data_IF_767398401676
#
_entry.id   IF_767398401676
#
_cell.length_a   1.000
_cell.length_b   1.000
_cell.length_c   1.000
_cell.angle_alpha   90.00
_cell.angle_beta   90.00
_cell.angle_gamma   90.00
#
_symmetry.space_group_name_H-M   'P 1'
#
loop_
_entity.id
_entity.type
_entity.pdbx_description
1 polymer ?
#
# COMPACT_ATOMS: atom_id res chain seq x y z
N UNK A 1 20.01 15.70 -5.54
CA UNK A 1 19.26 14.51 -6.03
C UNK A 1 18.01 13.61 -5.45
N UNK A 2 17.99 12.96 -5.66
CA UNK A 2 17.07 12.86 -4.42
C UNK A 2 16.37 11.47 -3.90
N UNK A 3 17.70 10.25 -4.65
CA UNK A 3 18.37 8.90 -4.06
C UNK A 3 19.02 8.80 -2.86
N UNK A 4 19.58 10.29 -2.00
CA UNK A 4 19.98 9.69 -0.66
C UNK A 4 18.52 9.88 0.60
N UNK A 5 17.15 10.30 -0.22
CA UNK A 5 16.45 11.02 0.95
C UNK A 5 15.51 9.81 0.97
N UNK A 6 15.15 8.73 0.40
CA UNK A 6 14.74 7.05 0.56
C UNK A 6 15.64 6.30 0.69
N UNK A 7 15.73 5.90 2.16
CA UNK A 7 16.59 4.49 2.35
C UNK A 7 15.98 3.76 3.01
N UNK A 8 15.92 2.62 2.82
CA UNK A 8 15.84 0.88 3.28
C UNK A 8 16.52 0.68 4.21
N UNK A 9 15.89 0.60 5.39
CA UNK A 9 16.67 -0.02 6.47
C UNK A 9 16.79 -1.33 6.71
N UNK A 10 17.94 -2.17 6.88
CA UNK A 10 17.60 -3.67 6.79
C UNK A 10 19.32 -3.73 8.32
N UNK A 11 18.43 -4.65 9.26
CA UNK A 11 19.35 -5.03 10.19
C UNK A 11 20.56 -5.39 9.79
N UNK A 12 21.60 -5.62 10.12
CA UNK A 12 23.24 -6.37 9.82
C UNK A 12 22.37 -8.23 10.10
N UNK A 13 22.33 -9.20 9.29
CA UNK A 13 22.17 -10.49 10.37
C UNK A 13 20.99 -10.56 10.20
N UNK A 14 19.87 -9.81 9.32
CA UNK A 14 18.62 -9.99 9.73
C UNK A 14 17.98 -11.02 8.44
N UNK A 15 17.30 -11.89 8.43
CA UNK A 15 16.56 -12.53 7.29
C UNK A 15 16.02 -11.18 6.24
N UNK A 16 16.10 -11.38 4.55
CA UNK A 16 15.47 -10.31 3.94
C UNK A 16 13.81 -10.23 3.93
N UNK A 17 13.59 -9.28 4.17
CA UNK A 17 12.45 -8.84 3.85
C UNK A 17 11.88 -9.31 2.83
N UNK A 18 10.34 -9.80 2.43
CA UNK A 18 10.15 -10.33 1.28
C UNK A 18 8.40 -9.54 1.40
N UNK A 19 8.28 -8.66 -0.05
CA UNK A 19 7.28 -8.01 -0.29
C UNK A 19 7.37 -6.61 0.69
N UNK A 20 8.07 -6.14 1.68
CA UNK A 20 8.11 -5.11 2.35
C UNK A 20 9.15 -5.16 2.79
N UNK A 21 9.65 -3.77 3.50
CA UNK A 21 10.96 -3.15 4.07
C UNK A 21 10.55 -2.97 5.22
N UNK A 22 11.73 -3.43 5.84
CA UNK A 22 11.44 -3.52 7.98
C UNK A 22 11.78 -2.21 8.10
N UNK A 23 12.22 -1.23 7.37
CA UNK A 23 12.23 0.31 8.01
C UNK A 23 12.26 1.20 6.17
N UNK A 24 12.21 2.26 6.93
CA UNK A 24 12.54 3.57 6.08
C UNK A 24 12.67 4.52 6.48
N UNK A 25 13.95 5.20 5.82
CA UNK A 25 13.81 6.35 6.12
C UNK A 25 14.39 7.83 5.36
N UNK A 26 13.49 8.74 5.22
CA UNK A 26 13.26 9.56 4.16
C UNK A 26 13.14 10.69 4.39
N UNK A 27 13.42 11.77 3.77
CA UNK A 27 13.45 13.09 3.92
C UNK A 27 12.63 14.19 2.94
N UNK A 28 11.87 14.75 2.94
CA UNK A 28 11.64 15.76 2.14
C UNK A 28 10.19 16.12 1.88
N UNK A 29 9.42 16.34 1.07
CA UNK A 29 7.60 16.79 1.64
C UNK A 29 6.91 15.46 1.82
N UNK A 30 6.48 15.69 2.96
CA UNK A 30 5.54 14.66 3.50
C UNK A 30 4.08 14.79 2.72
N UNK A 31 3.58 13.45 2.62
CA UNK A 31 2.38 13.60 1.73
C UNK A 31 1.76 12.14 1.79
N UNK A 32 0.48 12.78 2.55
CA UNK A 32 -0.08 11.39 3.80
C UNK A 32 -1.86 11.27 2.76
N UNK A 33 -1.59 9.88 2.27
CA UNK A 33 -2.76 10.02 1.58
C UNK A 33 -3.87 8.31 3.10
N UNK A 34 -5.10 9.26 2.85
CA UNK A 34 -6.12 8.92 3.54
C UNK A 34 -6.28 7.15 2.67
N UNK A 35 -7.19 6.48 4.24
CA UNK A 35 -7.48 5.28 3.53
C UNK A 35 -8.18 5.18 2.60
N UNK A 36 -7.65 4.00 1.54
CA UNK A 36 -8.54 3.91 0.18
C UNK A 36 -8.71 2.51 0.02
N UNK A 37 -10.25 2.22 0.23
CA UNK A 37 -11.03 1.07 -0.01
C UNK A 37 -11.01 0.59 -1.43
N UNK A 38 -11.77 -0.20 -2.06
CA UNK A 38 -11.92 -0.50 -3.15
C UNK A 38 -12.70 -0.15 -4.15
N UNK A 39 -13.16 1.18 -3.84
CA UNK A 39 -14.71 1.70 -4.51
C UNK A 39 -13.59 2.40 -5.51
N UNK A 40 -14.44 2.83 -6.83
CA UNK A 40 -13.76 3.93 -7.96
C UNK A 40 -13.96 5.16 -7.63
N UNK A 41 -13.79 5.87 -8.40
CA UNK A 41 -14.07 7.44 -8.69
C UNK A 41 -14.96 8.23 -8.02
N UNK A 42 -16.20 7.22 -8.11
CA UNK A 42 -17.38 8.08 -7.52
C UNK A 42 -17.89 7.18 -6.29
N UNK A 43 -17.03 6.54 -5.38
CA UNK A 43 -17.25 5.89 -4.68
C UNK A 43 -18.54 4.76 -4.28
N UNK A 44 -18.20 4.18 -6.07
CA UNK A 44 -18.64 2.85 -6.13
C UNK A 44 -18.17 1.19 -6.28
N UNK A 45 -18.34 0.69 -5.72
CA UNK A 45 -17.85 -0.63 -5.58
C UNK A 45 -18.77 -1.17 -6.81
N UNK A 46 -17.07 -2.00 -7.55
CA UNK A 46 -17.63 -2.93 -8.94
C UNK A 46 -17.34 -4.13 -8.67
N UNK A 47 -16.81 -4.97 -7.64
CA UNK A 47 -16.30 -5.50 -7.79
C UNK A 47 -16.67 -6.18 -5.67
N UNK A 48 -16.63 -7.43 -5.53
CA UNK A 48 -16.53 -8.20 -4.24
C UNK A 48 -15.62 -9.23 -3.93
N UNK A 49 -14.74 -8.80 -4.77
CA UNK A 49 -13.29 -10.21 -4.94
C UNK A 49 -12.51 -9.30 -4.07
N UNK A 50 -11.91 -10.02 -3.25
CA UNK A 50 -10.86 -9.37 -2.61
C UNK A 50 -9.68 -8.68 -3.01
N UNK A 51 -9.06 -9.47 -4.15
CA UNK A 51 -8.06 -9.21 -4.64
C UNK A 51 -8.18 -8.18 -6.09
N UNK A 52 -9.56 -7.72 -5.94
CA UNK A 52 -9.56 -6.74 -7.54
C UNK A 52 -9.86 -5.96 -6.68
N UNK A 53 -10.34 -5.38 -5.47
CA UNK A 53 -10.58 -4.55 -4.22
C UNK A 53 -9.59 -4.53 -4.33
N UNK A 54 -8.46 -4.97 -3.71
CA UNK A 54 -7.01 -4.57 -3.25
C UNK A 54 -6.54 -3.94 -4.32
N UNK A 55 -6.77 -4.31 -5.78
CA UNK A 55 -6.03 -3.01 -6.49
C UNK A 55 -6.60 -2.30 -6.85
N UNK A 56 -7.96 -1.97 -6.57
CA UNK A 56 -8.28 -0.91 -7.01
C UNK A 56 -7.65 0.40 -5.55
N UNK A 57 -7.56 0.00 -4.33
CA UNK A 57 -6.91 0.36 -3.56
C UNK A 57 -5.83 1.24 -3.51
N UNK A 58 -5.02 0.48 -3.99
CA UNK A 58 -3.96 0.88 -4.81
C UNK A 58 -4.01 1.96 -5.92
N UNK A 59 -4.78 1.38 -7.12
CA UNK A 59 -4.72 2.42 -7.97
C UNK A 59 -5.43 3.75 -7.43
N UNK A 60 -6.22 3.75 -6.30
CA UNK A 60 -6.59 5.42 -5.89
C UNK A 60 -5.13 5.57 -5.12
N UNK A 61 -4.76 5.43 -4.25
CA UNK A 61 -3.30 5.48 -3.76
C UNK A 61 -2.33 6.38 -4.85
N UNK A 62 -2.22 5.44 -6.26
CA UNK A 62 -1.31 5.90 -7.03
C UNK A 62 -2.05 7.43 -7.77
N UNK A 63 -3.42 7.24 -7.60
CA UNK A 63 -3.73 8.61 -8.10
C UNK A 63 -3.57 10.17 -7.53
N UNK A 64 -4.32 9.40 -5.96
CA UNK A 64 -3.77 10.56 -4.86
C UNK A 64 -2.36 11.04 -5.06
N UNK A 65 -1.42 9.94 -5.04
CA UNK A 65 0.25 10.24 -4.88
C UNK A 65 0.17 11.33 -6.24
N UNK A 66 -0.18 10.79 -7.50
CA UNK A 66 0.10 11.99 -8.31
C UNK A 66 -0.05 13.15 -8.04
N UNK A 67 -1.47 13.53 -7.52
CA UNK A 67 -1.47 14.83 -7.27
C UNK A 67 -0.50 16.02 -6.40
N UNK A 68 0.47 15.45 -6.09
CA UNK A 68 1.60 15.96 -5.17
C UNK A 68 2.88 15.84 -6.05
N UNK A 69 2.74 15.15 -7.21
CA UNK A 69 4.25 15.08 -8.30
C UNK A 69 4.40 13.93 -7.61
N UNK A 70 4.28 13.04 -6.89
CA UNK A 70 4.34 11.64 -6.60
C UNK A 70 4.32 10.50 -6.87
N UNK A 71 4.75 9.25 -6.70
CA UNK A 71 4.32 8.07 -7.15
C UNK A 71 4.97 6.95 -6.24
N UNK A 72 4.88 5.78 -6.52
CA UNK A 72 5.03 5.03 -5.59
C UNK A 72 6.74 4.69 -4.96
N UNK A 73 7.78 5.05 -5.56
CA UNK A 73 8.51 5.26 -5.54
C UNK A 73 8.74 5.99 -3.92
N UNK A 74 8.23 6.70 -3.79
CA UNK A 74 7.89 7.88 -2.59
C UNK A 74 7.42 7.08 -1.18
N UNK A 75 6.39 6.22 -1.70
CA UNK A 75 6.20 5.41 -0.43
C UNK A 75 7.38 5.20 0.55
N UNK A 76 6.81 5.61 2.02
CA UNK A 76 7.34 4.99 3.04
C UNK A 76 6.89 4.24 3.88
N UNK A 77 5.96 4.47 4.17
CA UNK A 77 4.87 3.45 5.07
C UNK A 77 3.78 3.16 4.44
N UNK A 78 3.46 1.93 4.67
CA UNK A 78 1.92 1.50 3.83
C UNK A 78 1.16 0.47 4.92
N UNK A 79 0.12 0.79 5.22
CA UNK A 79 -0.66 -0.14 6.44
C UNK A 79 -1.98 -0.70 5.78
N UNK A 80 -2.19 -2.12 5.62
CA UNK A 80 -3.41 -2.44 5.12
C UNK A 80 -4.28 -3.25 6.16
N UNK A 81 -5.42 -2.57 6.56
CA UNK A 81 -6.58 -3.26 6.95
C UNK A 81 -7.41 -4.62 6.48
N UNK A 82 -7.51 -5.84 7.09
CA UNK A 82 -8.10 -6.44 5.74
C UNK A 82 -9.29 -7.03 6.99
N UNK A 83 -10.48 -7.82 6.06
CA UNK A 83 -11.39 -8.07 7.28
C UNK A 83 -11.09 -9.49 7.27
N UNK A 84 -10.47 -10.30 6.37
CA UNK A 84 -10.14 -11.50 6.58
C UNK A 84 -8.82 -11.99 5.85
N UNK A 85 -8.09 -11.96 7.06
CA UNK A 85 -6.48 -12.24 6.89
C UNK A 85 -5.96 -13.89 6.33
N UNK A 86 -7.33 -14.71 6.02
CA UNK A 86 -6.95 -15.86 5.48
C UNK A 86 -6.87 -15.70 4.02
N UNK A 87 -7.58 -14.68 3.27
CA UNK A 87 -8.15 -13.80 1.72
C UNK A 87 -7.08 -13.61 1.08
N UNK A 88 -6.06 -12.73 2.63
CA UNK A 88 -4.63 -12.21 2.23
C UNK A 88 -3.55 -13.04 1.82
N UNK A 89 -3.84 -14.31 2.99
CA UNK A 89 -2.81 -15.44 2.86
C UNK A 89 -3.07 -16.40 1.88
N UNK A 90 -4.32 -16.66 1.78
CA UNK A 90 -4.30 -17.73 0.48
C UNK A 90 -4.04 -17.30 -0.95
N UNK A 91 -4.36 -15.93 -1.43
CA UNK A 91 -4.22 -15.47 -2.18
C UNK A 91 -2.86 -14.76 -2.68
N UNK A 92 -1.78 -14.58 -1.73
CA UNK A 92 -0.93 -14.12 -1.99
C UNK A 92 -0.33 -13.96 -3.16
N UNK A 93 0.55 -14.71 -4.05
CA UNK A 93 0.48 -15.11 -5.21
C UNK A 93 0.00 -13.86 -6.61
N UNK A 94 -1.46 -14.27 -6.17
CA UNK A 94 -2.58 -13.31 -7.24
C UNK A 94 -2.20 -11.86 -6.59
N UNK A 95 -1.82 -11.25 -5.41
CA UNK A 95 -1.94 -10.09 -4.93
C UNK A 95 -0.44 -9.53 -4.96
N UNK A 96 0.42 -10.32 -5.23
CA UNK A 96 1.98 -10.30 -5.32
C UNK A 96 1.83 -9.15 -6.99
N UNK A 97 1.44 -10.52 -7.69
CA UNK A 97 1.29 -10.29 -9.00
C UNK A 97 0.57 -8.39 -9.27
N UNK A 98 -0.38 -8.41 -8.34
CA UNK A 98 -1.54 -7.18 -8.79
C UNK A 98 -0.53 -5.55 -8.16
N UNK A 99 0.06 -6.23 -7.07
CA UNK A 99 0.55 -5.27 -6.27
C UNK A 99 1.91 -4.62 -7.34
N UNK A 100 2.62 -5.42 -7.82
CA UNK A 100 3.94 -5.32 -9.13
C UNK A 100 3.37 -4.86 -10.05
N UNK A 101 1.95 -4.55 -10.56
CA UNK A 101 1.42 -4.09 -11.65
C UNK A 101 1.38 -2.73 -11.15
N UNK A 102 0.59 -2.26 -10.31
CA UNK A 102 0.40 -1.29 -9.76
C UNK A 102 1.41 -0.32 -9.05
N UNK A 103 2.13 -1.23 -8.30
CA UNK A 103 3.36 -0.25 -7.05
C UNK A 103 4.46 -0.31 -7.73
N UNK A 104 4.83 -1.32 -8.95
CA UNK A 104 6.36 -1.69 -9.19
C UNK A 104 6.56 -2.26 -8.09
N UNK A 105 7.88 -2.36 -7.87
CA UNK A 105 8.69 -3.26 -7.05
C UNK A 105 9.71 -1.95 -6.03
N UNK A 106 8.27 -1.25 -5.39
CA UNK A 106 8.39 0.22 -4.35
C UNK A 106 7.99 -0.98 -3.09
N UNK A 107 8.38 -1.48 -2.17
CA UNK A 107 8.40 -1.76 -0.94
C UNK A 107 8.31 -0.95 -0.04
N UNK A 108 7.31 -0.33 0.86
CA UNK A 108 7.93 0.47 1.94
C UNK A 108 7.71 -0.31 3.07
N UNK A 109 7.99 0.26 4.17
CA UNK A 109 7.42 0.26 5.84
C UNK A 109 6.04 -0.28 5.86
N UNK A 110 5.94 -1.77 6.13
CA UNK A 110 4.38 -2.10 5.77
C UNK A 110 3.82 -3.07 6.80
N UNK A 111 2.73 -2.66 7.29
CA UNK A 111 2.14 -3.52 8.62
C UNK A 111 0.48 -3.44 7.82
N UNK A 112 0.05 -4.95 8.65
CA UNK A 112 -1.11 -5.72 7.66
C UNK A 112 -2.23 -6.61 8.89
N UNK A 113 -2.87 -5.75 9.21
CA UNK A 113 -3.57 -6.57 10.44
C UNK A 113 -5.31 -6.89 9.85
N UNK A 114 -5.97 -7.71 10.55
CA UNK A 114 -6.82 -7.86 10.04
C UNK A 114 -7.96 -7.39 11.51
N UNK A 115 -8.76 -6.77 10.78
CA UNK A 115 -9.81 -5.49 11.51
C UNK A 115 -11.55 -6.39 11.84
N UNK A 116 -12.12 -5.83 13.13
CA UNK A 116 -13.04 -6.17 12.88
C UNK A 116 -14.34 -5.92 11.94
N UNK A 117 -13.80 -4.48 10.99
CA UNK A 117 -14.92 -4.55 10.35
C UNK A 117 -14.17 -2.93 9.85
N UNK A 118 -15.06 -2.70 8.41
CA UNK A 118 -14.12 -1.26 7.51
C UNK A 118 -15.78 -0.61 7.52
N UNK A 119 -15.21 0.87 7.71
CA UNK A 119 -16.53 1.62 7.41
C UNK A 119 -17.91 1.60 6.86
N UNK A 120 -17.17 0.74 5.33
CA UNK A 120 -18.08 0.78 4.14
C UNK A 120 -18.05 -0.95 4.30
N UNK A 121 -19.96 -1.20 4.00
CA UNK A 121 -19.91 -2.82 4.52
C UNK A 121 -18.94 -3.83 3.12
N UNK A 122 -19.27 -3.50 2.23
CA UNK A 122 -18.67 -3.89 1.04
C UNK A 122 -16.81 -4.12 1.19
N UNK A 123 -16.68 -2.70 1.62
CA UNK A 123 -14.91 -2.98 1.93
C UNK A 123 -14.36 -3.82 2.33
N UNK A 124 -14.04 -4.49 1.53
CA UNK A 124 -12.88 -6.11 2.10
C UNK A 124 -11.87 -5.58 2.58
N UNK A 125 -10.89 -4.31 2.25
CA UNK A 125 -9.31 -3.91 2.23
C UNK A 125 -9.90 -2.27 2.72
N UNK A 126 -8.53 -1.73 3.66
CA UNK A 126 -8.30 -0.69 3.47
C UNK A 126 -6.99 -0.43 3.42
N UNK A 127 -6.30 0.42 2.61
CA UNK A 127 -5.33 0.94 2.49
C UNK A 127 -4.88 2.18 2.38
N UNK A 128 -3.77 2.71 3.56
CA UNK A 128 -3.09 4.03 3.77
C UNK A 128 -1.44 4.06 3.67
N UNK A 129 -0.91 5.31 3.11
CA UNK A 129 0.38 5.15 2.81
C UNK A 129 0.62 6.95 3.36
N UNK A 130 1.62 6.51 3.81
CA UNK A 130 2.59 7.91 3.64
C UNK A 130 3.91 7.84 2.94
N UNK A 131 3.75 8.94 2.27
CA UNK A 131 5.03 8.90 1.18
C UNK A 131 5.84 10.19 1.32
N UNK A 132 7.14 10.56 1.03
CA UNK A 132 8.27 11.25 1.13
C UNK A 132 8.62 11.73 -0.24
N UNK A 133 8.21 12.83 -0.72
CA UNK A 133 9.13 13.59 -2.21
C UNK A 133 10.04 14.28 -2.01
N UNK A 134 11.23 14.80 -2.46
CA UNK A 134 12.38 15.00 -2.10
C UNK A 134 12.12 16.53 -2.88
#
# INVERSE_FOLDING_TARGET
MSKGILKVLQPEGWAPAKGYANGIAARGEMIFVAGMIGWNSQCQFETDDFVAQCKQALQNIVATLACAGAGPEHMARMTWYVKDKKEYVSRGRELGKVYQEVMGKNYPAMTLVQVADLVEDRALVEIEVTAVKP
#
